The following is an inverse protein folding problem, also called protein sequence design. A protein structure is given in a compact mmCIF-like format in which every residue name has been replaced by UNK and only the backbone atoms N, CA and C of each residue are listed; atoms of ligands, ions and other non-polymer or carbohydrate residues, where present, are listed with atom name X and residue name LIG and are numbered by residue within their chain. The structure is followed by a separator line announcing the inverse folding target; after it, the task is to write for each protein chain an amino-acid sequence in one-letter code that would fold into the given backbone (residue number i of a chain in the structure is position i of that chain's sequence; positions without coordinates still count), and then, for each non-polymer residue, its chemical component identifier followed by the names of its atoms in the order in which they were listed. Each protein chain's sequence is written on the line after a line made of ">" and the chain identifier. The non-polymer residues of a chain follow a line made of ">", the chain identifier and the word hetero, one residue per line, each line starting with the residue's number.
data_IF_031043970880
#
_entry.id   IF_031043970880
#
_cell.length_a   1.000
_cell.length_b   1.000
_cell.length_c   1.000
_cell.angle_alpha   90.00
_cell.angle_beta   90.00
_cell.angle_gamma   90.00
#
_symmetry.space_group_name_H-M   'P 1'
#
loop_
_entity.id
_entity.type
_entity.pdbx_description
1 polymer ?
#
# COMPACT_ATOMS: atom_id res chain seq x y z
N UNK A 1 0.05 -3.74 8.12
CA UNK A 1 0.75 -2.38 7.31
C UNK A 1 1.04 -1.44 8.70
N UNK A 2 -0.06 -1.47 9.61
CA UNK A 2 0.18 -0.84 11.34
C UNK A 2 0.98 -1.61 12.15
N UNK A 3 1.41 -2.54 12.11
CA UNK A 3 2.65 -3.46 12.62
C UNK A 3 3.95 -2.84 12.45
N UNK A 4 3.96 -2.43 11.40
CA UNK A 4 5.07 -1.61 10.58
C UNK A 4 5.25 -0.17 10.74
N UNK A 5 4.12 0.14 10.77
CA UNK A 5 4.03 2.11 11.03
C UNK A 5 4.19 2.28 12.09
N UNK A 6 3.82 1.67 13.38
CA UNK A 6 3.87 1.83 14.60
C UNK A 6 5.30 1.73 15.16
N UNK A 7 6.34 0.45 14.57
CA UNK A 7 8.08 0.51 15.34
C UNK A 7 8.89 2.00 14.49
N UNK A 8 8.19 2.31 13.07
CA UNK A 8 8.52 3.00 12.09
C UNK A 8 8.66 4.97 13.04
N UNK A 9 7.49 4.83 12.94
CA UNK A 9 6.74 6.14 14.04
C UNK A 9 8.11 6.39 15.44
N UNK A 10 8.30 5.15 16.49
CA UNK A 10 8.87 5.26 17.65
C UNK A 10 10.22 5.23 16.88
N UNK A 11 10.55 4.82 15.66
CA UNK A 11 12.12 5.10 15.48
C UNK A 11 12.32 6.62 15.03
N UNK A 12 11.76 6.62 14.09
CA UNK A 12 11.81 8.18 13.64
C UNK A 12 11.80 9.33 14.75
N UNK A 13 10.60 9.35 15.71
CA UNK A 13 10.57 10.48 16.25
C UNK A 13 11.75 10.34 17.87
N UNK A 14 11.89 8.83 18.14
CA UNK A 14 12.94 8.68 19.00
C UNK A 14 14.39 8.49 19.04
N UNK A 15 14.98 8.84 17.51
CA UNK A 15 16.23 8.23 17.43
C UNK A 15 17.00 10.03 17.34
N UNK A 16 16.51 11.29 16.95
CA UNK A 16 17.08 12.52 17.20
C UNK A 16 17.32 12.73 18.67
N UNK A 17 15.94 12.50 19.74
CA UNK A 17 16.41 12.54 20.95
C UNK A 17 17.60 11.61 21.90
N UNK A 18 17.36 10.69 20.80
CA UNK A 18 18.61 9.74 21.67
C UNK A 18 20.17 10.03 21.25
N UNK A 19 20.26 10.65 20.19
CA UNK A 19 21.25 10.94 19.53
C UNK A 19 21.62 12.58 20.29
N UNK A 20 20.76 13.27 20.44
CA UNK A 20 20.67 14.14 21.79
C UNK A 20 21.62 13.85 22.81
N UNK A 21 20.82 13.43 23.57
CA UNK A 21 21.27 12.44 24.47
C UNK A 21 22.82 12.04 24.67
N UNK A 22 22.92 11.31 23.80
CA UNK A 22 24.30 10.99 23.44
C UNK A 22 25.59 11.65 23.28
N UNK A 23 25.53 13.08 22.52
CA UNK A 23 26.06 13.80 22.27
C UNK A 23 25.91 14.98 23.25
N UNK A 24 25.23 15.13 23.92
CA UNK A 24 25.08 15.95 25.23
C UNK A 24 25.87 15.23 26.27
N UNK A 25 25.77 13.76 26.71
CA UNK A 25 27.02 12.96 27.74
C UNK A 25 27.86 13.05 27.25
N UNK A 26 28.46 13.09 26.04
CA UNK A 26 29.84 12.50 25.11
C UNK A 26 30.58 13.80 24.77
N UNK A 27 30.19 14.94 24.37
CA UNK A 27 30.61 15.71 23.75
C UNK A 27 30.58 17.56 24.40
N UNK A 28 29.23 16.99 25.67
CA UNK A 28 28.72 18.31 26.17
C UNK A 28 27.89 19.33 25.11
N UNK A 29 27.73 18.97 24.03
CA UNK A 29 27.05 20.02 23.09
C UNK A 29 25.77 20.12 23.46
N UNK A 30 25.40 21.58 23.19
CA UNK A 30 23.78 21.49 23.50
C UNK A 30 23.34 21.89 22.72
N UNK A 31 23.33 21.15 21.10
CA UNK A 31 22.75 21.12 20.39
C UNK A 31 21.27 20.57 19.61
N UNK A 32 20.01 21.51 19.92
CA UNK A 32 18.94 20.47 19.49
C UNK A 32 18.91 20.21 18.84
N UNK A 33 18.25 18.87 18.45
CA UNK A 33 18.31 18.08 17.69
C UNK A 33 16.51 17.67 17.64
N UNK A 34 15.81 18.30 16.19
CA UNK A 34 14.48 17.99 16.20
C UNK A 34 14.48 16.80 14.81
N UNK A 35 13.21 16.59 15.23
CA UNK A 35 12.79 15.23 13.82
C UNK A 35 13.07 15.60 12.38
N UNK A 36 12.72 16.87 12.45
CA UNK A 36 12.77 17.49 10.95
C UNK A 36 13.20 19.03 11.39
N UNK A 37 14.10 19.14 10.53
CA UNK A 37 14.89 20.40 10.03
C UNK A 37 14.12 21.54 9.29
N UNK A 38 12.69 21.79 10.56
CA UNK A 38 12.10 23.32 9.63
C UNK A 38 12.11 24.70 10.06
N UNK A 39 11.79 25.32 9.26
CA UNK A 39 11.60 26.96 9.52
C UNK A 39 10.13 27.33 10.06
N UNK A 40 10.60 28.35 11.35
CA UNK A 40 9.29 28.78 12.25
C UNK A 40 9.49 30.15 12.78
N UNK A 41 8.42 30.06 12.53
CA UNK A 41 8.43 32.55 12.85
C UNK A 41 8.68 32.71 13.94
N UNK A 42 9.10 31.80 15.08
CA UNK A 42 9.48 31.92 16.43
C UNK A 42 10.54 31.25 17.16
N UNK A 43 11.07 31.45 17.94
CA UNK A 43 12.67 30.69 18.97
C UNK A 43 11.66 29.41 18.83
N UNK A 44 12.44 28.33 18.12
CA UNK A 44 12.46 26.83 18.59
C UNK A 44 12.99 26.47 19.49
N UNK A 45 14.01 27.21 19.73
CA UNK A 45 15.00 26.90 21.02
C UNK A 45 14.20 27.22 22.68
N UNK A 46 13.44 27.91 22.62
CA UNK A 46 12.93 28.43 23.69
C UNK A 46 11.91 27.28 23.85
N UNK A 47 11.09 27.41 22.75
CA UNK A 47 9.68 26.33 22.47
C UNK A 47 10.31 24.60 22.37
N UNK A 48 11.23 24.34 22.29
CA UNK A 48 11.83 23.07 22.12
C UNK A 48 10.72 22.39 21.89
N UNK A 49 9.93 21.85 23.43
CA UNK A 49 9.74 20.58 23.78
C UNK A 49 8.04 20.79 22.70
N UNK A 50 7.44 21.71 22.59
CA UNK A 50 6.29 22.23 22.11
C UNK A 50 6.16 21.76 20.78
N UNK A 51 7.41 22.25 19.92
CA UNK A 51 7.88 21.97 18.41
C UNK A 51 7.77 20.73 18.58
N UNK A 52 9.12 19.96 19.42
CA UNK A 52 9.14 18.52 19.16
C UNK A 52 8.09 17.69 19.05
N UNK A 53 7.05 17.81 20.04
CA UNK A 53 5.60 17.13 20.41
C UNK A 53 4.78 17.33 19.16
N UNK A 54 5.08 18.63 18.42
CA UNK A 54 4.08 18.89 17.33
C UNK A 54 4.65 18.36 16.09
N UNK A 55 6.13 18.39 15.80
CA UNK A 55 6.58 17.36 14.70
C UNK A 55 6.36 16.03 14.96
N UNK A 56 6.31 15.27 16.17
CA UNK A 56 6.14 13.97 16.55
C UNK A 56 4.84 13.76 15.99
N UNK A 57 3.17 14.51 16.71
CA UNK A 57 2.26 14.56 16.04
C UNK A 57 1.79 14.42 14.57
N UNK A 58 2.53 15.18 13.76
CA UNK A 58 2.26 15.63 13.04
C UNK A 58 2.48 14.43 11.79
N UNK A 59 3.83 13.90 12.05
CA UNK A 59 4.85 12.70 11.83
C UNK A 59 3.70 11.54 11.75
N UNK A 60 3.29 11.55 12.98
CA UNK A 60 2.32 10.31 13.01
C UNK A 60 1.38 10.18 12.49
N UNK A 61 0.64 11.56 11.98
CA UNK A 61 -0.97 11.73 11.60
C UNK A 61 -0.59 11.48 9.99
N UNK A 62 0.38 12.00 9.08
CA UNK A 62 0.91 11.46 7.79
C UNK A 62 1.37 10.39 7.94
N UNK A 63 2.10 9.48 8.51
CA UNK A 63 2.28 8.22 8.10
C UNK A 63 1.07 7.33 8.63
N UNK A 64 0.65 7.77 9.48
CA UNK A 64 -1.04 6.89 9.14
C UNK A 64 -1.91 7.13 8.41
N UNK A 65 -1.94 8.36 7.87
CA UNK A 65 -2.88 8.33 6.71
C UNK A 65 -2.40 7.63 5.31
N UNK A 66 -0.79 7.89 5.00
CA UNK A 66 -0.66 7.00 4.42
C UNK A 66 -0.32 5.51 4.20
N UNK A 67 -0.36 5.10 5.51
CA UNK A 67 -0.51 3.29 6.24
C UNK A 67 -1.88 3.21 5.81
N UNK A 68 -2.88 3.57 6.06
CA UNK A 68 -4.47 3.59 5.78
C UNK A 68 -4.95 4.10 3.91
N UNK A 69 -4.27 4.76 4.00
CA UNK A 69 -4.02 4.52 2.27
C UNK A 69 -3.60 3.81 1.22
N UNK A 70 -2.48 3.14 1.40
CA UNK A 70 -1.95 1.84 1.29
C UNK A 70 -2.51 0.63 1.62
N UNK A 71 -2.93 0.74 2.53
CA UNK A 71 -3.85 -0.60 2.95
C UNK A 71 -5.07 -0.78 2.29
N UNK A 72 -6.04 0.12 2.16
CA UNK A 72 -6.89 0.34 1.00
C UNK A 72 -6.78 -0.21 -0.53
N UNK A 73 -5.75 0.48 -0.89
CA UNK A 73 -5.23 0.14 -1.81
C UNK A 73 -4.82 -1.45 -2.52
N UNK A 74 -3.84 -1.64 -1.18
CA UNK A 74 -3.73 -3.40 -1.20
C UNK A 74 -4.93 -4.21 -1.11
N UNK A 75 -5.65 -4.05 -0.28
CA UNK A 75 -6.87 -4.47 0.03
C UNK A 75 -7.79 -4.83 -1.11
N UNK A 76 -7.97 -3.63 -1.91
CA UNK A 76 -9.03 -3.61 -2.95
C UNK A 76 -8.43 -4.30 -4.17
N UNK A 77 -6.88 -4.31 -4.33
CA UNK A 77 -6.30 -5.35 -5.41
C UNK A 77 -6.30 -6.23 -5.29
N UNK A 78 -6.30 -7.07 -4.00
CA UNK A 78 -6.09 -8.54 -3.48
C UNK A 78 -7.63 -8.98 -3.40
N UNK A 79 -8.89 -7.89 -3.39
CA UNK A 79 -9.94 -8.32 -3.52
C UNK A 79 -10.63 -8.56 -4.92
N UNK A 80 -9.66 -7.83 -6.07
CA UNK A 80 -10.28 -7.83 -7.28
C UNK A 80 -9.42 -8.78 -8.34
N UNK A 81 -8.13 -9.45 -7.15
CA UNK A 81 -7.22 -10.12 -7.68
C UNK A 81 -8.34 -12.03 -7.34
N UNK A 82 -8.37 -11.69 -6.22
CA UNK A 82 -9.52 -12.79 -5.67
C UNK A 82 -10.53 -13.11 -6.81
N UNK A 83 -11.52 -12.26 -6.62
CA UNK A 83 -12.58 -12.59 -7.35
C UNK A 83 -12.94 -12.77 -9.62
N UNK A 84 -11.38 -12.58 -9.89
CA UNK A 84 -10.31 -12.69 -11.13
C UNK A 84 -10.66 -14.69 -10.88
N UNK A 85 -9.79 -14.57 -9.97
CA UNK A 85 -9.17 -15.65 -9.68
C UNK A 85 -10.38 -16.80 -9.60
N UNK A 86 -11.08 -16.28 -8.62
CA UNK A 86 -12.90 -17.10 -8.95
C UNK A 86 -13.71 -17.79 -9.88
N UNK A 87 -13.68 -16.31 -10.94
CA UNK A 87 -14.04 -16.39 -12.02
C UNK A 87 -13.10 -17.54 -12.87
N UNK A 88 -12.33 -17.10 -12.33
CA UNK A 88 -11.10 -18.59 -13.58
C UNK A 88 -11.43 -19.92 -13.12
N UNK A 89 -11.75 -20.15 -12.13
CA UNK A 89 -11.67 -21.57 -11.30
C UNK A 89 -13.53 -21.60 -11.83
N UNK A 90 -13.96 -21.19 -11.88
CA UNK A 90 -15.67 -21.43 -12.31
C UNK A 90 -15.59 -21.43 -14.11
N UNK A 91 -14.73 -20.52 -14.51
CA UNK A 91 -14.57 -20.90 -15.90
C UNK A 91 -13.73 -22.25 -16.41
N UNK A 92 -12.80 -23.00 -15.33
CA UNK A 92 -11.92 -23.83 -15.77
C UNK A 92 -13.19 -25.04 -15.60
N UNK A 93 -14.10 -25.12 -14.39
CA UNK A 93 -15.22 -25.70 -14.36
C UNK A 93 -16.37 -25.83 -14.63
N UNK A 94 -16.35 -24.98 -15.89
CA UNK A 94 -17.81 -24.56 -16.56
C UNK A 94 -17.92 -25.88 -17.29
N UNK A 95 -17.59 -26.51 -17.75
CA UNK A 95 -17.84 -28.16 -18.02
C UNK A 95 -17.22 -29.14 -16.92
N UNK A 96 -18.16 -29.75 -15.92
CA UNK A 96 -17.84 -30.91 -15.10
C UNK A 96 -17.38 -31.70 -15.73
N UNK A 97 -16.82 -33.02 -15.25
CA UNK A 97 -16.39 -34.49 -15.83
C UNK A 97 -17.70 -34.94 -15.76
N UNK A 98 -18.96 -34.85 -14.85
CA UNK A 98 -20.16 -35.35 -15.30
C UNK A 98 -21.04 -34.77 -15.99
N UNK A 99 -20.65 -33.77 -16.51
CA UNK A 99 -21.48 -32.95 -17.95
C UNK A 99 -20.97 -33.76 -19.09
N UNK A 100 -19.48 -34.37 -18.98
CA UNK A 100 -18.84 -34.58 -19.77
C UNK A 100 -19.48 -36.08 -20.26
N UNK A 101 -19.50 -37.13 -19.30
CA UNK A 101 -19.93 -38.41 -19.26
C UNK A 101 -21.47 -38.55 -20.10
N UNK A 102 -22.69 -36.76 -19.69
CA UNK A 102 -23.68 -37.18 -19.40
C UNK A 102 -23.60 -36.85 -21.08
N UNK A 103 -22.93 -36.10 -21.95
CA UNK A 103 -23.49 -35.93 -23.23
C UNK A 103 -22.60 -37.14 -24.35
N UNK A 104 -21.83 -37.74 -23.50
CA UNK A 104 -21.79 -38.83 -24.02
C UNK A 104 -22.59 -40.29 -24.00
N UNK A 105 -23.37 -40.37 -22.92
CA UNK A 105 -24.14 -41.53 -22.50
C UNK A 105 -25.57 -41.14 -22.96
N UNK A 106 -26.33 -39.66 -22.80
CA UNK A 106 -27.71 -39.58 -23.18
C UNK A 106 -27.32 -38.83 -24.05
N UNK A 107 -28.06 -38.63 -25.59
CA UNK A 107 -27.38 -37.72 -26.75
C UNK A 107 -29.01 -36.60 -26.57
N UNK A 108 -30.02 -36.57 -25.78
CA UNK A 108 -31.48 -35.76 -25.46
C UNK A 108 -31.04 -35.07 -24.36
N UNK A 109 -29.64 -35.25 -23.59
CA UNK A 109 -29.57 -34.39 -22.60
C UNK A 109 -28.74 -33.18 -22.75
N UNK A 110 -28.36 -33.38 -23.81
CA UNK A 110 -27.17 -32.24 -24.95
C UNK A 110 -27.88 -30.86 -24.70
N UNK A 111 -29.15 -30.97 -25.44
CA UNK A 111 -29.66 -29.15 -25.21
C UNK A 111 -29.58 -28.32 -23.94
N UNK A 112 -30.05 -29.32 -22.83
CA UNK A 112 -30.39 -29.15 -21.42
C UNK A 112 -29.11 -28.63 -21.10
N UNK A 113 -27.84 -29.32 -21.43
CA UNK A 113 -26.27 -28.89 -20.83
C UNK A 113 -25.89 -27.59 -21.24
N UNK A 114 -26.25 -27.45 -22.68
CA UNK A 114 -25.56 -27.21 -23.41
C UNK A 114 -26.11 -25.49 -23.80
N UNK A 115 -27.66 -25.40 -22.97
CA UNK A 115 -28.55 -24.06 -22.05
C UNK A 115 -27.95 -23.80 -21.05
N UNK A 116 -27.76 -25.07 -19.75
CA UNK A 116 -26.89 -24.36 -18.60
C UNK A 116 -25.94 -24.00 -18.72
N UNK A 117 -24.36 -24.44 -19.73
CA UNK A 117 -23.21 -24.06 -20.13
C UNK A 117 -22.99 -22.43 -20.54
N UNK A 118 -24.56 -22.30 -21.26
CA UNK A 118 -24.32 -20.84 -22.04
C UNK A 118 -24.96 -20.06 -20.58
N UNK A 119 -25.58 -20.35 -20.15
CA UNK A 119 -26.42 -19.73 -18.80
C UNK A 119 -25.33 -19.06 -17.57
N UNK A 120 -24.46 -19.86 -17.38
CA UNK A 120 -23.07 -19.71 -16.62
C UNK A 120 -22.61 -19.37 -17.31
N UNK A 121 -21.83 -19.58 -18.58
CA UNK A 121 -20.79 -18.67 -19.23
C UNK A 121 -21.52 -16.64 -19.42
N UNK A 122 -22.89 -16.35 -20.06
CA UNK A 122 -23.05 -15.20 -19.11
C UNK A 122 -23.18 -14.69 -17.65
N UNK A 123 -23.44 -14.93 -17.30
CA UNK A 123 -23.27 -15.08 -15.59
C UNK A 123 -21.73 -14.61 -15.35
N UNK A 124 -20.53 -15.63 -15.97
CA UNK A 124 -19.25 -14.85 -15.49
C UNK A 124 -18.80 -13.86 -16.38
N UNK A 125 -19.52 -13.49 -17.80
CA UNK A 125 -19.35 -12.66 -18.61
C UNK A 125 -19.76 -10.88 -17.38
N UNK A 126 -20.74 -11.53 -17.56
CA UNK A 126 -21.58 -10.56 -16.58
C UNK A 126 -20.77 -9.49 -14.90
N UNK A 127 -20.43 -10.62 -14.52
CA UNK A 127 -19.54 -10.43 -13.33
C UNK A 127 -18.39 -10.11 -13.09
N UNK A 128 -17.22 -10.56 -14.95
CA UNK A 128 -16.08 -10.19 -14.88
C UNK A 128 -16.51 -8.35 -15.86
N UNK A 129 -17.42 -8.37 -16.10
CA UNK A 129 -17.48 -6.63 -16.41
C UNK A 129 -18.08 -5.71 -15.67
N UNK A 130 -18.68 -6.03 -14.73
CA UNK A 130 -19.03 -5.74 -13.45
C UNK A 130 -17.70 -5.56 -12.65
N UNK A 131 -16.88 -6.51 -12.54
CA UNK A 131 -15.40 -6.23 -12.08
C UNK A 131 -14.86 -5.77 -13.01
N UNK A 132 -14.78 -5.35 -13.75
CA UNK A 132 -13.54 -4.45 -14.94
C UNK A 132 -14.00 -3.19 -14.86
N UNK A 133 -15.27 -2.90 -14.98
CA UNK A 133 -15.96 -1.86 -14.46
C UNK A 133 -15.53 -0.98 -13.24
N UNK A 134 -15.68 -1.39 -11.86
CA UNK A 134 -15.36 -1.47 -11.05
C UNK A 134 -14.05 -1.21 -10.56
N UNK A 135 -13.36 -1.44 -11.05
CA UNK A 135 -11.42 -1.80 -11.43
C UNK A 135 -10.95 -0.71 -12.34
N UNK A 136 -11.85 -0.34 -13.26
CA UNK A 136 -11.67 1.33 -13.62
C UNK A 136 -11.71 2.31 -13.23
N UNK A 137 -12.85 2.13 -12.32
CA UNK A 137 -13.51 3.29 -11.67
C UNK A 137 -12.17 3.55 -10.54
N UNK A 138 -12.04 2.61 -9.97
CA UNK A 138 -10.76 2.46 -9.01
C UNK A 138 -9.83 3.38 -9.25
N UNK A 139 -9.21 2.71 -10.31
CA UNK A 139 -8.09 3.24 -11.18
C UNK A 139 -8.41 4.69 -11.62
N UNK A 140 -9.24 5.60 -11.72
CA UNK A 140 -9.30 7.00 -11.87
C UNK A 140 -9.51 7.56 -10.67
N UNK A 141 -10.22 6.98 -9.44
CA UNK A 141 -9.64 7.66 -7.95
C UNK A 141 -8.84 7.74 -7.32
N UNK A 142 -7.49 6.37 -7.40
CA UNK A 142 -6.98 5.95 -6.73
C UNK A 142 -5.11 5.55 -7.49
N UNK A 143 -5.50 5.81 -9.32
CA UNK A 143 -4.26 5.54 -9.83
C UNK A 143 -3.42 6.99 -9.98
N UNK A 144 -3.55 7.94 -10.08
CA UNK A 144 -2.74 9.03 -9.69
C UNK A 144 -2.12 9.33 -8.54
N UNK A 145 -2.66 8.89 -7.52
CA UNK A 145 -2.00 8.63 -6.01
C UNK A 145 -0.92 7.80 -6.02
N UNK A 146 -0.90 6.65 -6.72
CA UNK A 146 -0.39 5.35 -6.77
C UNK A 146 0.79 5.78 -7.52
N UNK A 147 0.34 6.19 -8.89
CA UNK A 147 1.39 7.09 -9.76
C UNK A 147 2.52 8.55 -8.83
N UNK A 148 1.86 9.00 -7.98
CA UNK A 148 3.16 9.57 -7.34
C UNK A 148 3.51 9.35 -6.39
N UNK A 149 2.76 8.29 -5.59
CA UNK A 149 3.69 7.59 -4.66
C UNK A 149 4.92 6.59 -5.30
N UNK A 150 4.75 6.49 -6.39
CA UNK A 150 5.93 5.95 -6.81
C UNK A 150 7.06 6.13 -7.41
N UNK A 151 6.89 7.40 -8.11
CA UNK A 151 7.58 8.57 -8.39
C UNK A 151 8.32 9.34 -7.48
N UNK A 152 7.88 9.87 -6.01
CA UNK A 152 8.25 10.29 -5.16
C UNK A 152 9.43 9.31 -4.55
N UNK A 153 9.16 8.03 -4.66
CA UNK A 153 9.78 6.76 -3.82
C UNK A 153 10.52 6.33 -4.61
N UNK A 154 10.69 6.89 -5.90
CA UNK A 154 12.15 6.66 -6.50
C UNK A 154 12.98 7.60 -6.82
N UNK A 155 12.51 8.75 -6.62
CA UNK A 155 13.67 10.03 -5.71
C UNK A 155 13.95 9.89 -4.75
N UNK A 156 13.06 9.93 -3.69
CA UNK A 156 13.72 9.14 -2.33
C UNK A 156 14.95 8.34 -2.40
N UNK A 157 14.43 7.27 -2.72
CA UNK A 157 15.53 6.20 -2.94
C UNK A 157 16.68 6.57 -3.43
N UNK A 158 16.81 6.90 -4.94
CA UNK A 158 17.93 7.67 -5.20
C UNK A 158 19.33 8.25 -4.35
N UNK A 159 18.40 9.90 -4.00
CA UNK A 159 18.59 10.54 -2.94
C UNK A 159 19.27 10.11 -1.83
N UNK A 160 18.85 9.10 -1.08
CA UNK A 160 19.17 8.38 -0.19
C UNK A 160 20.69 7.17 -0.31
N UNK A 161 20.34 6.61 -1.67
CA UNK A 161 21.78 5.83 -2.07
C UNK A 161 22.89 7.22 -2.01
N UNK A 162 22.50 8.47 -3.07
CA UNK A 162 23.58 9.19 -3.18
C UNK A 162 23.62 9.91 -1.54
N UNK A 163 23.31 10.19 -1.04
CA UNK A 163 23.92 10.79 0.38
C UNK A 163 24.22 9.46 1.25
N UNK A 164 23.97 7.94 0.96
CA UNK A 164 24.98 7.15 1.65
C UNK A 164 25.97 7.45 1.01
N UNK A 165 26.35 7.29 -0.34
CA UNK A 165 27.58 7.21 -1.34
C UNK A 165 28.54 8.57 -0.65
N UNK A 166 27.74 9.46 -0.21
CA UNK A 166 29.02 10.63 -0.11
C UNK A 166 29.10 10.71 1.35
N UNK A 167 28.63 10.37 2.05
CA UNK A 167 28.93 9.81 3.61
C UNK A 167 30.01 8.61 3.75
N UNK A 168 29.99 8.02 2.80
CA UNK A 168 31.16 6.90 2.55
C UNK A 168 33.01 7.49 2.06
N UNK A 169 32.21 8.58 1.27
CA UNK A 169 33.58 9.36 0.92
C UNK A 169 34.35 10.15 1.51
N UNK A 170 33.71 10.66 2.61
CA UNK A 170 33.68 11.22 3.58
C UNK A 170 34.74 11.19 5.00
N UNK A 171 34.53 10.01 5.05
CA UNK A 171 35.38 8.97 5.63
C UNK A 171 37.12 7.91 5.02
#
# INVERSE_FOLDING_TARGET
>A
LLYYSIPLILVVNSFPYLVMMYESRVNGSNEYLYPFDGWYPFDKVKWYAGVYIWESCMTAVVVSVFGFSNMLHASLIIFICMELKIIGNRLENLINDEDAIAIYEENDSVQIIHRKIVTNLKMLIAQHSFLTKTSAKLDTVLGDAMLLNYSLGAIFICLTAFTFTVLRLNE
#
